data_IF_694940000679
#
_entry.id   IF_694940000679
#
_cell.length_a   1.000
_cell.length_b   1.000
_cell.length_c   1.000
_cell.angle_alpha   90.00
_cell.angle_beta   90.00
_cell.angle_gamma   90.00
#
_symmetry.space_group_name_H-M   'P 1'
#
loop_
_entity.id
_entity.type
_entity.pdbx_description
1 polymer ?
#
# COMPACT_ATOMS: atom_id res chain seq x y z
N UNK A 1 -12.27 -4.77 25.69
CA UNK A 1 -10.70 -5.88 26.33
C UNK A 1 -9.64 -4.88 25.02
N UNK A 2 -8.43 -5.77 25.44
CA UNK A 2 -7.56 -5.40 24.37
C UNK A 2 -7.41 -5.59 23.65
N UNK A 3 -8.45 -6.89 22.81
CA UNK A 3 -8.95 -7.21 21.28
C UNK A 3 -9.56 -5.93 20.58
N UNK A 4 -10.50 -5.38 21.66
CA UNK A 4 -11.44 -4.57 20.92
C UNK A 4 -10.75 -3.27 20.76
N UNK A 5 -9.90 -2.65 21.50
CA UNK A 5 -9.03 -1.43 21.19
C UNK A 5 -8.15 -1.68 20.35
N UNK A 6 -7.63 -3.26 19.56
CA UNK A 6 -6.85 -3.90 18.97
C UNK A 6 -7.31 -3.65 17.66
N UNK A 7 -8.64 -4.03 17.19
CA UNK A 7 -9.85 -4.12 16.18
C UNK A 7 -10.03 -2.51 16.09
N UNK A 8 -9.94 -1.57 17.05
CA UNK A 8 -10.49 -0.18 16.35
C UNK A 8 -9.20 0.68 16.50
N UNK A 9 -8.13 0.13 16.74
CA UNK A 9 -6.48 0.47 15.97
C UNK A 9 -6.43 0.21 14.71
N UNK A 10 -6.46 -1.13 14.40
CA UNK A 10 -6.62 -1.69 13.08
C UNK A 10 -7.94 -0.63 11.61
N UNK A 11 -9.04 -0.45 12.49
CA UNK A 11 -10.15 0.30 12.08
C UNK A 11 -9.63 1.93 11.54
N UNK A 12 -8.81 2.43 12.61
CA UNK A 12 -8.48 3.94 12.14
C UNK A 12 -7.45 3.76 11.47
N UNK A 13 -6.58 2.75 11.43
CA UNK A 13 -4.98 2.65 10.20
C UNK A 13 -5.85 2.60 9.20
N UNK A 14 -6.49 1.78 8.92
CA UNK A 14 -7.77 1.49 7.51
C UNK A 14 -8.59 2.51 7.65
N UNK A 15 -8.60 3.53 8.66
CA UNK A 15 -9.31 4.84 8.09
C UNK A 15 -9.43 5.59 7.32
N UNK A 16 -7.83 6.17 7.24
CA UNK A 16 -7.40 6.76 5.97
C UNK A 16 -7.34 6.29 4.16
N UNK A 17 -7.36 4.86 4.18
CA UNK A 17 -7.32 4.27 3.49
C UNK A 17 -9.37 3.59 3.41
N UNK A 18 -10.41 3.36 4.22
CA UNK A 18 -11.30 3.70 4.17
C UNK A 18 -12.31 4.54 4.03
N UNK A 19 -11.69 5.87 4.22
CA UNK A 19 -12.46 7.68 3.82
C UNK A 19 -11.90 7.44 2.49
N UNK A 20 -10.82 6.63 2.09
CA UNK A 20 -10.69 6.31 0.84
C UNK A 20 -11.59 5.94 -0.34
N UNK A 21 -11.58 4.88 0.56
CA UNK A 21 -12.42 3.53 0.40
C UNK A 21 -14.30 3.49 0.25
N UNK A 22 -14.37 4.73 1.56
CA UNK A 22 -15.87 5.47 1.80
C UNK A 22 -16.72 6.56 1.09
N UNK A 23 -15.39 7.02 0.74
CA UNK A 23 -15.89 8.26 -0.74
C UNK A 23 -15.68 7.58 -2.19
N UNK A 24 -15.42 6.67 -2.13
CA UNK A 24 -16.05 5.51 -3.87
C UNK A 24 -17.21 5.39 -3.26
N UNK A 25 -17.49 4.69 -2.17
CA UNK A 25 -19.12 4.32 -1.85
C UNK A 25 -20.63 5.44 -1.79
N UNK A 26 -19.89 6.39 -0.86
CA UNK A 26 -21.00 7.92 -0.93
C UNK A 26 -21.21 8.32 -2.06
N UNK A 27 -20.03 8.28 -3.20
CA UNK A 27 -20.33 8.73 -4.45
C UNK A 27 -21.21 7.35 -5.35
N UNK A 28 -21.11 6.43 -5.35
CA UNK A 28 -22.03 5.47 -5.40
C UNK A 28 -23.24 5.40 -5.44
N UNK A 29 -23.50 6.06 -3.70
CA UNK A 29 -24.79 6.01 -3.03
C UNK A 29 -25.59 7.63 -3.86
N UNK A 30 -24.59 8.40 -3.92
CA UNK A 30 -24.95 9.97 -4.28
C UNK A 30 -25.48 10.02 -6.32
N UNK A 31 -24.88 9.12 -7.16
CA UNK A 31 -25.20 8.98 -8.25
C UNK A 31 -26.23 7.50 -8.77
N UNK A 32 -26.18 6.46 -8.05
CA UNK A 32 -27.30 5.85 -7.80
C UNK A 32 -28.77 6.15 -8.10
N UNK A 33 -28.91 5.87 -9.77
CA UNK A 33 -30.65 5.94 -10.01
C UNK A 33 -30.99 5.00 -8.87
N UNK A 34 -32.69 5.27 -8.36
CA UNK A 34 -33.45 4.10 -7.62
C UNK A 34 -33.69 2.61 -8.39
N UNK A 35 -32.71 2.05 -7.40
CA UNK A 35 -32.76 0.26 -7.59
C UNK A 35 -33.94 -0.33 -8.28
N UNK A 36 -33.69 -0.38 -9.50
CA UNK A 36 -34.37 -1.60 -10.02
C UNK A 36 -33.61 -3.08 -10.14
N UNK A 37 -34.32 -4.11 -10.04
CA UNK A 37 -33.57 -5.57 -9.33
C UNK A 37 -32.21 -5.61 -10.17
N UNK A 38 -31.54 -6.43 -9.17
CA UNK A 38 -30.41 -6.83 -9.67
C UNK A 38 -29.64 -7.82 -10.89
N UNK A 39 -29.08 -7.17 -11.94
CA UNK A 39 -29.14 -7.84 -13.16
C UNK A 39 -27.68 -9.33 -12.34
N UNK A 40 -28.29 -10.34 -12.92
CA UNK A 40 -27.11 -11.74 -12.48
C UNK A 40 -27.04 -11.69 -13.90
N UNK A 41 -25.65 -10.94 -14.86
CA UNK A 41 -25.35 -11.61 -16.52
C UNK A 41 -23.77 -11.28 -16.11
N UNK A 42 -23.55 -11.98 -17.61
CA UNK A 42 -21.89 -11.79 -17.45
C UNK A 42 -21.43 -10.51 -17.59
N UNK A 43 -22.00 -9.51 -18.35
CA UNK A 43 -22.31 -7.86 -18.49
C UNK A 43 -22.08 -7.07 -17.39
N UNK A 44 -22.52 -7.59 -16.11
CA UNK A 44 -23.15 -6.97 -15.13
C UNK A 44 -21.13 -7.31 -13.92
N UNK A 45 -20.74 -8.33 -14.07
CA UNK A 45 -19.12 -8.50 -13.69
C UNK A 45 -18.09 -7.67 -14.39
N UNK A 46 -18.47 -7.65 -15.90
CA UNK A 46 -17.56 -6.62 -16.60
C UNK A 46 -17.13 -5.46 -15.74
N UNK A 47 -18.83 -4.96 -16.20
CA UNK A 47 -18.76 -3.25 -15.64
C UNK A 47 -18.32 -3.36 -14.14
N UNK A 48 -18.46 -4.16 -13.35
CA UNK A 48 -18.02 -3.85 -11.66
C UNK A 48 -16.55 -4.01 -11.70
N UNK A 49 -15.68 -5.02 -12.30
CA UNK A 49 -14.37 -4.58 -12.74
C UNK A 49 -14.12 -3.34 -13.48
N UNK A 50 -14.42 -3.16 -14.13
CA UNK A 50 -14.45 -1.54 -15.10
C UNK A 50 -14.24 -0.45 -13.58
N UNK A 51 -15.66 -0.72 -12.86
CA UNK A 51 -15.73 0.39 -11.93
C UNK A 51 -14.45 0.49 -11.02
N UNK A 52 -14.43 -0.72 -10.54
CA UNK A 52 -13.48 -0.79 -9.43
C UNK A 52 -11.82 -0.93 -9.99
N UNK A 53 -11.55 -1.16 -11.26
CA UNK A 53 -10.22 -0.25 -11.90
C UNK A 53 -10.48 1.21 -11.70
N UNK A 54 -11.41 1.83 -12.18
CA UNK A 54 -11.56 3.20 -12.56
C UNK A 54 -11.36 4.15 -10.93
N UNK A 55 -11.71 3.54 -9.75
CA UNK A 55 -11.92 3.83 -8.39
C UNK A 55 -10.11 3.91 -7.91
N UNK A 56 -9.51 3.03 -8.42
CA UNK A 56 -8.13 2.67 -8.01
C UNK A 56 -7.13 3.75 -8.75
N UNK A 57 -7.53 3.95 -10.34
CA UNK A 57 -7.22 4.93 -10.96
C UNK A 57 -7.21 6.49 -10.44
N UNK A 58 -8.66 6.95 -10.10
CA UNK A 58 -8.84 8.00 -9.21
C UNK A 58 -8.50 8.06 -8.04
N UNK A 59 -8.58 7.50 -6.99
CA UNK A 59 -8.41 7.17 -5.83
C UNK A 59 -7.06 6.93 -5.31
N UNK A 60 -6.39 6.13 -5.76
CA UNK A 60 -5.31 4.89 -5.64
C UNK A 60 -4.08 6.01 -4.66
N UNK A 61 -4.00 7.37 -5.07
CA UNK A 61 -3.20 8.23 -4.53
C UNK A 61 -3.75 9.69 -3.97
N UNK A 62 -3.50 9.52 -2.55
CA UNK A 62 -4.09 10.78 -1.76
C UNK A 62 -2.93 11.32 -0.84
N UNK A 63 -3.11 12.94 -0.53
CA UNK A 63 -2.62 13.50 0.31
C UNK A 63 -3.26 13.43 1.62
N UNK A 64 -2.75 13.47 2.71
CA UNK A 64 -3.75 13.12 4.20
C UNK A 64 -2.92 13.87 5.32
N UNK A 65 -3.52 14.06 6.15
CA UNK A 65 -2.45 14.25 7.81
C UNK A 65 -2.01 12.90 8.26
N UNK A 66 -1.06 12.40 8.16
CA UNK A 66 -1.34 10.69 8.44
C UNK A 66 -0.88 11.64 10.23
N UNK A 67 -0.36 12.33 10.67
CA UNK A 67 -0.05 12.30 11.78
C UNK A 67 -1.60 13.02 12.95
N UNK A 68 -2.47 12.87 12.33
CA UNK A 68 -3.57 12.76 12.84
C UNK A 68 -5.13 11.56 12.85
N UNK A 69 -4.02 10.62 11.54
CA UNK A 69 -4.80 9.57 10.96
C UNK A 69 -4.50 8.72 12.13
N UNK A 70 -3.35 8.73 12.66
CA UNK A 70 -2.81 7.64 13.99
C UNK A 70 -1.59 7.03 13.92
N UNK A 71 -0.97 5.98 14.47
CA UNK A 71 0.26 6.47 14.85
C UNK A 71 1.26 5.76 13.29
N UNK A 72 2.35 5.93 13.02
CA UNK A 72 3.48 5.68 11.99
C UNK A 72 4.34 5.02 12.24
N UNK A 73 4.76 3.88 11.57
CA UNK A 73 6.13 3.20 12.39
C UNK A 73 7.53 4.37 12.52
N UNK A 74 7.55 5.11 11.35
CA UNK A 74 8.19 5.46 11.34
C UNK A 74 8.67 7.46 11.45
N UNK A 75 7.09 7.77 12.41
CA UNK A 75 7.06 9.40 12.79
C UNK A 75 8.50 9.47 13.80
N UNK A 76 8.84 8.74 14.52
CA UNK A 76 9.64 9.59 15.10
C UNK A 76 11.06 9.83 14.85
N UNK A 77 11.28 8.76 13.40
CA UNK A 77 12.77 8.71 12.25
C UNK A 77 13.01 9.89 11.47
N UNK A 78 11.28 10.25 10.91
CA UNK A 78 10.83 11.38 10.45
C UNK A 78 11.81 12.60 10.86
N UNK A 79 11.06 13.23 12.17
CA UNK A 79 11.49 14.03 12.81
C UNK A 79 12.88 14.36 13.00
N UNK A 80 13.78 13.50 12.86
CA UNK A 80 15.08 13.50 13.67
C UNK A 80 15.84 13.95 12.33
N UNK A 81 15.40 14.26 10.98
CA UNK A 81 16.55 14.46 9.89
C UNK A 81 15.26 15.10 8.45
N UNK A 82 15.57 16.43 8.61
CA UNK A 82 14.81 16.99 7.26
C UNK A 82 16.05 16.95 6.13
N UNK A 83 14.96 16.26 5.06
CA UNK A 83 15.68 16.52 3.66
C UNK A 83 16.43 17.79 3.44
N UNK A 84 17.59 17.52 2.41
CA UNK A 84 18.21 18.90 2.14
C UNK A 84 18.21 18.79 0.35
N UNK A 85 17.79 19.79 -0.53
CA UNK A 85 18.08 19.83 -1.87
C UNK A 85 17.91 18.32 -2.37
N UNK A 86 18.60 18.13 -3.51
CA UNK A 86 18.63 16.70 -4.29
C UNK A 86 17.59 15.57 -4.01
N UNK A 87 17.55 15.44 -2.62
CA UNK A 87 16.77 14.01 -2.14
C UNK A 87 15.31 14.68 -1.84
N UNK A 88 14.84 15.68 -1.65
CA UNK A 88 13.15 16.97 -1.80
C UNK A 88 13.08 16.71 -3.43
N UNK A 89 14.15 16.68 -4.44
CA UNK A 89 13.20 16.95 -5.95
C UNK A 89 13.52 15.34 -5.93
N UNK A 90 14.12 14.25 -5.34
CA UNK A 90 13.69 12.68 -5.90
C UNK A 90 12.22 12.16 -5.19
N UNK A 91 11.84 12.63 -4.36
CA UNK A 91 10.66 12.46 -3.60
C UNK A 91 9.59 12.90 -4.48
N UNK A 92 9.43 14.13 -5.14
CA UNK A 92 8.90 14.74 -5.95
C UNK A 92 8.33 14.08 -6.92
N UNK A 93 9.62 13.68 -7.82
CA UNK A 93 9.72 12.76 -8.93
C UNK A 93 9.13 11.06 -8.22
N UNK A 94 9.41 10.89 -7.28
CA UNK A 94 8.42 9.35 -6.83
C UNK A 94 7.18 9.40 -6.52
N UNK A 95 6.86 10.43 -6.03
CA UNK A 95 5.32 11.12 -5.90
C UNK A 95 4.56 11.14 -7.41
N UNK A 96 5.22 11.91 -8.12
CA UNK A 96 4.09 12.18 -9.65
C UNK A 96 4.55 10.57 -9.99
N UNK A 97 5.23 9.90 -10.08
CA UNK A 97 5.54 8.37 -10.48
C UNK A 97 4.34 7.50 -10.10
N UNK A 98 4.27 7.81 -9.00
CA UNK A 98 2.84 6.63 -7.58
C UNK A 98 2.07 7.28 -8.15
N UNK A 99 1.31 8.82 -8.28
CA UNK A 99 0.42 9.27 -8.67
C UNK A 99 -0.73 8.80 -10.07
N UNK A 100 0.72 8.63 -10.97
CA UNK A 100 0.49 9.06 -12.30
C UNK A 100 0.19 7.26 -12.42
N UNK A 101 0.73 6.06 -11.92
CA UNK A 101 0.80 4.85 -12.43
C UNK A 101 1.00 3.25 -11.61
N UNK A 102 0.23 3.97 -10.05
CA UNK A 102 -0.07 2.83 -9.35
C UNK A 102 -1.21 1.49 -10.07
N UNK A 103 -0.24 0.48 -10.05
CA UNK A 103 -1.56 -0.53 -10.99
C UNK A 103 -2.71 -0.53 -9.58
N UNK A 104 -4.16 -0.49 -10.52
CA UNK A 104 -5.62 -0.64 -10.14
C UNK A 104 -6.04 -1.68 -10.89
N UNK A 105 -6.42 -2.78 -10.47
CA UNK A 105 -7.82 -3.17 -11.27
C UNK A 105 -8.13 -4.84 -10.63
N UNK A 106 -9.04 -5.62 -11.26
CA UNK A 106 -9.52 -6.70 -10.44
C UNK A 106 -8.61 -7.33 -9.92
N UNK A 107 -7.70 -7.97 -10.50
CA UNK A 107 -6.35 -8.88 -10.26
C UNK A 107 -5.57 -8.08 -9.02
N UNK A 108 -6.30 -7.41 -8.09
CA UNK A 108 -5.26 -6.58 -6.99
C UNK A 108 -5.32 -5.44 -7.78
N UNK A 109 -4.72 -4.79 -6.52
CA UNK A 109 -4.60 -2.82 -6.40
C UNK A 109 -3.69 -2.05 -6.10
N UNK A 110 -2.91 -1.17 -6.01
CA UNK A 110 -2.00 -0.99 -4.86
C UNK A 110 -2.62 0.95 -4.88
N UNK A 111 -3.02 1.12 -4.02
CA UNK A 111 -3.16 2.56 -2.98
C UNK A 111 -2.16 3.43 -2.41
N UNK A 112 -1.75 4.46 -2.43
CA UNK A 112 -0.89 5.01 -1.70
C UNK A 112 -1.37 6.37 -0.88
N UNK A 113 -1.32 6.49 0.13
CA UNK A 113 -1.67 7.75 0.89
C UNK A 113 0.35 8.47 1.45
N UNK A 114 0.19 9.78 0.72
CA UNK A 114 1.08 10.39 1.89
C UNK A 114 1.10 11.52 2.80
N UNK A 115 1.75 12.05 3.75
CA UNK A 115 1.57 12.78 4.27
C UNK A 115 1.88 14.53 4.26
N UNK A 116 0.40 14.92 4.27
CA UNK A 116 0.65 16.59 3.26
C UNK A 116 1.53 17.29 4.08
N UNK A 117 2.35 17.14 5.45
CA UNK A 117 3.10 17.52 5.96
C UNK A 117 4.70 17.30 5.85
N UNK A 118 5.22 16.07 5.32
CA UNK A 118 6.27 15.37 5.22
C UNK A 118 6.09 14.23 4.52
N UNK A 119 6.47 14.65 3.15
CA UNK A 119 6.33 13.78 1.84
C UNK A 119 7.33 12.48 2.40
N UNK A 120 8.28 12.36 3.13
CA UNK A 120 8.95 11.24 3.62
C UNK A 120 7.92 10.01 4.34
N UNK A 121 7.23 10.27 4.57
CA UNK A 121 6.12 9.17 5.25
C UNK A 121 4.88 9.10 4.39
N UNK A 122 4.62 7.72 3.92
CA UNK A 122 3.79 7.21 3.16
C UNK A 122 2.71 6.06 3.80
N UNK A 123 1.35 5.75 3.56
CA UNK A 123 1.20 4.54 3.74
C UNK A 123 0.82 3.83 2.55
N UNK A 124 1.16 2.48 2.48
CA UNK A 124 0.82 1.59 1.11
C UNK A 124 -0.24 0.56 1.39
N UNK A 125 -1.35 0.45 0.45
CA UNK A 125 -2.06 -0.48 0.78
C UNK A 125 -2.22 -1.34 -0.76
N UNK A 126 -1.78 -2.62 -0.23
CA UNK A 126 -1.69 -3.85 -1.35
C UNK A 126 -3.14 -4.41 -0.84
N UNK A 127 -3.62 -4.26 -2.36
CA UNK A 127 -4.62 -5.97 -2.75
C UNK A 127 -4.54 -7.15 -2.99
N UNK A 128 -4.37 -8.18 -2.28
CA UNK A 128 -3.69 -9.07 -2.64
C UNK A 128 -4.68 -9.90 -4.25
N UNK A 129 -3.70 -10.29 -5.20
CA UNK A 129 -3.99 -10.78 -6.23
C UNK A 129 -4.99 -11.89 -6.37
N UNK A 130 -6.11 -12.01 -7.25
CA UNK A 130 -6.74 -13.04 -7.57
C UNK A 130 -6.09 -14.10 -7.78
N UNK A 131 -6.90 -15.61 -7.48
CA UNK A 131 -5.97 -17.11 -7.72
C UNK A 131 -4.88 -16.73 -6.62
N UNK A 132 -4.55 -16.20 -5.51
CA UNK A 132 -3.74 -16.64 -5.06
C UNK A 132 -4.01 -16.30 -3.36
N UNK A 133 -3.99 -17.25 -1.77
CA UNK A 133 -3.97 -17.29 -1.17
C UNK A 133 -4.30 -15.81 -0.03
N UNK A 134 -3.88 -14.78 -0.78
CA UNK A 134 -3.65 -13.54 -0.24
C UNK A 134 -5.41 -12.69 -0.88
N UNK A 135 -6.08 -13.07 -2.09
CA UNK A 135 -7.09 -12.85 -3.04
C UNK A 135 -7.89 -11.79 -1.87
N UNK A 136 -7.96 -10.48 -2.00
CA UNK A 136 -9.07 -9.93 -1.61
C UNK A 136 -8.60 -8.77 -0.50
N UNK A 137 -7.14 -9.59 0.30
CA UNK A 137 -7.23 -9.17 1.27
C UNK A 137 -6.21 -7.69 1.26
N UNK A 138 -6.34 -7.02 2.56
CA UNK A 138 -5.84 -5.80 2.34
C UNK A 138 -4.49 -5.34 3.55
N UNK A 139 -3.37 -5.36 2.76
CA UNK A 139 -2.26 -5.42 3.18
C UNK A 139 -1.82 -4.03 3.37
N UNK A 140 -1.67 -3.03 4.57
CA UNK A 140 -1.08 -2.32 4.79
C UNK A 140 0.26 -2.04 5.35
N UNK A 141 1.02 -1.19 4.64
CA UNK A 141 2.70 -0.89 4.80
C UNK A 141 3.09 0.35 5.34
N UNK A 142 3.49 0.70 6.53
CA UNK A 142 4.22 2.17 6.43
C UNK A 142 5.82 1.94 5.84
N UNK A 143 5.53 3.10 4.87
CA UNK A 143 6.62 3.39 4.57
C UNK A 143 7.39 4.53 4.52
N UNK A 144 8.83 4.82 4.64
CA UNK A 144 9.65 5.92 4.78
C UNK A 144 10.64 6.20 4.35
N UNK A 145 10.94 6.88 3.72
CA UNK A 145 12.22 7.61 2.11
C UNK A 145 13.10 8.33 3.53
N UNK A 146 13.95 7.88 4.16
CA UNK A 146 15.60 8.37 4.78
C UNK A 146 15.70 9.56 3.94
N UNK A 147 16.46 10.47 5.21
CA UNK A 147 17.52 11.63 4.54
C UNK A 147 17.96 11.20 3.52
N UNK A 148 18.85 9.86 3.19
CA UNK A 148 19.55 8.87 2.78
C UNK A 148 19.06 8.85 1.34
N UNK A 149 17.97 8.61 1.13
CA UNK A 149 17.74 8.30 0.00
C UNK A 149 17.27 9.71 -1.07
N UNK A 150 17.72 8.90 -2.40
CA UNK A 150 17.75 6.99 -2.82
C UNK A 150 19.17 6.56 -2.95
N UNK A 151 19.94 7.72 -2.74
CA UNK A 151 21.07 6.66 -2.16
C UNK A 151 21.35 5.53 -1.87
N UNK A 152 20.29 5.24 -0.64
CA UNK A 152 19.52 3.76 -0.05
C UNK A 152 18.10 3.77 0.12
N UNK A 153 17.62 2.16 0.23
CA UNK A 153 16.39 1.95 -0.17
C UNK A 153 15.27 2.90 0.60
N UNK A 154 13.71 2.87 0.38
CA UNK A 154 12.81 3.15 1.75
C UNK A 154 13.01 1.84 2.69
N UNK A 155 12.23 2.04 3.44
CA UNK A 155 11.82 1.49 5.06
C UNK A 155 10.61 1.11 4.71
N UNK A 156 10.26 -0.10 4.95
CA UNK A 156 9.10 -0.16 4.52
C UNK A 156 9.09 -1.59 5.95
N UNK A 157 7.33 -1.45 6.35
CA UNK A 157 6.94 -2.32 7.61
C UNK A 157 5.44 -2.77 7.21
N UNK A 158 5.30 -3.97 7.44
CA UNK A 158 3.78 -4.69 7.10
C UNK A 158 3.10 -4.18 8.33
N UNK A 159 1.98 -3.61 8.99
CA UNK A 159 0.92 -3.44 10.16
C UNK A 159 -0.16 -4.19 10.27
N UNK A 160 -0.53 -4.64 9.07
CA UNK A 160 -1.18 -5.60 8.90
C UNK A 160 -0.83 -7.14 9.36
N UNK A 161 -0.40 -7.45 10.60
CA UNK A 161 0.17 -8.78 10.98
C UNK A 161 -0.60 -9.26 12.46
N UNK A 162 -1.91 -8.68 12.68
CA UNK A 162 -2.28 -8.87 14.28
C UNK A 162 -2.66 -10.54 13.96
N UNK A 163 -3.06 -11.27 15.16
CA UNK A 163 -2.15 -10.98 16.59
C UNK A 163 -0.59 -10.96 16.16
N UNK A 164 -0.35 -12.18 15.51
CA UNK A 164 1.44 -12.18 15.11
C UNK A 164 1.12 -13.36 13.85
N UNK A 165 0.63 -12.90 12.61
CA UNK A 165 0.39 -12.96 11.51
C UNK A 165 1.68 -13.39 10.50
N UNK A 166 2.64 -14.31 10.50
CA UNK A 166 3.88 -14.76 9.60
C UNK A 166 2.67 -15.12 8.11
N UNK A 167 2.93 -13.78 7.33
CA UNK A 167 1.88 -13.65 6.20
C UNK A 167 2.46 -15.13 4.96
N UNK A 168 3.97 -14.49 5.00
CA UNK A 168 4.48 -15.11 3.85
C UNK A 168 6.30 -15.15 4.35
N UNK A 169 6.78 -16.20 3.48
CA UNK A 169 8.47 -16.31 4.15
C UNK A 169 8.78 -14.97 3.89
N UNK A 170 8.56 -13.70 2.85
CA UNK A 170 9.18 -12.62 2.70
C UNK A 170 8.55 -11.15 3.69
N UNK A 171 7.10 -11.79 4.76
CA UNK A 171 6.52 -11.16 5.20
C UNK A 171 6.00 -11.44 6.91
N UNK A 172 6.86 -11.38 7.54
CA UNK A 172 7.17 -11.58 9.05
C UNK A 172 6.35 -11.40 9.85
N UNK A 173 6.22 -12.02 11.00
CA UNK A 173 4.49 -11.85 12.13
C UNK A 173 5.30 -10.31 12.93
N UNK A 174 6.31 -10.22 12.65
CA UNK A 174 6.73 -8.91 13.20
C UNK A 174 6.41 -7.46 12.35
N UNK A 175 6.20 -7.66 11.19
CA UNK A 175 6.27 -7.25 9.87
C UNK A 175 7.13 -6.64 8.89
N UNK A 176 8.13 -7.46 9.85
CA UNK A 176 9.82 -7.22 8.50
C UNK A 176 9.06 -7.81 7.02
N UNK A 177 9.62 -6.91 6.27
CA UNK A 177 9.45 -7.39 4.61
C UNK A 177 10.95 -7.61 3.94
N UNK A 178 11.09 -8.80 3.63
CA UNK A 178 12.24 -9.37 2.73
C UNK A 178 12.00 -9.03 1.05
N UNK A 179 12.37 -8.25 0.69
CA UNK A 179 13.18 -7.90 -0.99
C UNK A 179 14.47 -7.50 -1.19
N UNK A 180 14.73 -8.24 -2.48
CA UNK A 180 15.99 -7.73 -2.60
C UNK A 180 16.42 -6.33 -3.05
N UNK A 181 15.12 -5.26 -3.21
CA UNK A 181 15.37 -3.57 -3.66
C UNK A 181 15.56 -3.51 -2.42
N UNK A 182 15.00 -4.06 -1.25
CA UNK A 182 15.02 -3.35 0.01
C UNK A 182 16.15 -3.66 1.01
N UNK A 183 17.43 -4.43 0.20
CA UNK A 183 18.17 -4.58 0.85
C UNK A 183 18.50 -5.64 1.89
N UNK A 184 16.79 -6.47 1.75
CA UNK A 184 16.55 -7.32 2.81
C UNK A 184 16.43 -8.98 2.73
N UNK A 185 16.79 -9.04 1.48
CA UNK A 185 16.66 -10.45 0.75
C UNK A 185 18.08 -10.54 -0.59
N UNK A 186 18.30 -11.48 -0.48
CA UNK A 186 19.40 -12.08 -1.73
C UNK A 186 18.95 -11.56 -3.23
N UNK A 187 19.22 -11.71 -3.81
CA UNK A 187 19.10 -10.82 -5.38
C UNK A 187 19.27 -9.36 -6.07
N UNK A 188 19.28 -8.97 -7.11
CA UNK A 188 19.48 -7.53 -7.34
C UNK A 188 19.07 -6.40 -6.55
N UNK A 189 20.03 -5.86 -6.12
CA UNK A 189 19.77 -5.23 -5.11
C UNK A 189 19.34 -3.50 -5.43
N UNK A 190 19.01 -2.24 -4.12
CA UNK A 190 18.39 -1.57 -5.00
C UNK A 190 19.99 -0.63 -5.46
N UNK A 191 19.61 -0.08 -6.72
CA UNK A 191 20.39 0.67 -7.53
C UNK A 191 20.09 2.20 -7.27
N UNK A 192 20.96 2.98 -6.64
CA UNK A 192 21.05 4.61 -6.40
C UNK A 192 20.54 5.31 -7.32
N UNK A 193 19.38 6.67 -7.28
CA UNK A 193 18.97 7.30 -8.73
C UNK A 193 17.99 6.42 -9.62
N UNK A 194 18.04 5.07 -10.30
CA UNK A 194 17.20 4.05 -11.06
C UNK A 194 16.36 3.64 -10.30
N UNK A 195 16.90 2.65 -8.90
CA UNK A 195 14.98 2.34 -8.52
C UNK A 195 14.26 3.39 -7.81
N UNK A 196 13.24 2.57 -8.05
CA UNK A 196 11.68 3.23 -7.76
C UNK A 196 10.83 3.04 -6.55
N UNK A 197 10.42 3.98 -5.68
CA UNK A 197 9.03 2.72 -4.76
C UNK A 197 8.33 2.38 -5.65
N UNK A 198 7.51 2.86 -6.44
CA UNK A 198 6.66 2.42 -7.70
C UNK A 198 7.21 0.49 -8.07
N UNK A 199 9.11 0.37 -7.69
CA UNK A 199 9.17 -1.07 -8.61
C UNK A 199 9.42 -1.86 -7.31
N UNK A 200 9.14 -1.05 -5.83
CA UNK A 200 9.50 -1.81 -5.07
C UNK A 200 7.72 -2.17 -4.36
N UNK A 201 6.67 -1.35 -4.75
CA UNK A 201 5.31 -1.89 -4.69
C UNK A 201 4.99 -3.15 -5.29
N UNK A 202 5.67 -2.85 -6.73
CA UNK A 202 4.93 -3.64 -8.39
C UNK A 202 5.48 -4.76 -7.54
N UNK A 203 6.95 -5.13 -6.96
CA UNK A 203 7.34 -6.03 -6.58
C UNK A 203 6.74 -6.83 -5.83
N UNK A 204 6.41 -6.39 -4.83
CA UNK A 204 6.11 -6.92 -3.63
C UNK A 204 4.99 -7.63 -4.05
N UNK A 205 3.95 -7.06 -4.91
CA UNK A 205 3.04 -7.27 -5.45
C UNK A 205 2.84 -8.45 -6.44
N UNK A 206 3.75 -8.61 -7.12
CA UNK A 206 4.16 -9.66 -8.36
C UNK A 206 5.17 -10.81 -8.01
N UNK A 207 6.15 -10.30 -6.72
CA UNK A 207 6.98 -11.61 -6.08
C UNK A 207 6.61 -11.78 -4.51
N UNK A 208 5.47 -11.68 -4.40
CA UNK A 208 5.26 -11.83 -2.72
C UNK A 208 3.92 -12.61 -2.65
N UNK A 209 3.28 -11.94 -3.15
CA UNK A 209 1.83 -12.30 -3.68
C UNK A 209 1.39 -12.77 -4.28
N UNK A 210 1.69 -14.23 -4.52
CA UNK A 210 1.61 -15.20 -5.29
C UNK A 210 1.03 -16.43 -4.99
N UNK A 211 0.37 -17.22 -5.83
CA UNK A 211 -0.42 -18.64 -5.72
C UNK A 211 0.09 -19.43 -4.41
N UNK A 212 1.15 -19.41 -4.77
CA UNK A 212 2.25 -21.11 -4.08
C UNK A 212 3.05 -20.39 -3.15
N UNK A 213 3.23 -19.16 -1.85
CA UNK A 213 3.84 -18.81 -1.47
C UNK A 213 4.98 -19.15 -0.67
N UNK A 214 4.60 -20.53 -0.12
CA UNK A 214 5.21 -21.82 0.31
C UNK A 214 7.24 -21.88 -0.53
N UNK A 215 7.08 -21.53 -2.03
CA UNK A 215 8.24 -21.51 -1.95
C UNK A 215 8.97 -20.42 -2.36
N UNK A 216 8.17 -19.57 -1.82
CA UNK A 216 8.98 -18.09 -1.33
C UNK A 216 10.11 -18.36 -0.24
N UNK A 217 10.11 -19.31 0.46
CA UNK A 217 11.45 -19.62 1.35
C UNK A 217 12.40 -19.75 0.69
N UNK A 218 13.70 -19.63 1.68
CA UNK A 218 15.19 -19.70 0.72
C UNK A 218 15.45 -21.60 0.66
N UNK A 219 15.41 -21.70 -0.34
CA UNK A 219 15.97 -23.89 0.46
C UNK A 219 15.14 -24.15 -0.92
#
# INVERSE_FOLDING_TARGET
DQAGETALSLARQIHAVYELLAGMQQEEHAKAPARTRAATGPGSLQHEHERYSHLFQREGFRQVDLQKEGAHRYMSDAQRGAPVGKAIRRRMVELAALHASLPGGWNGAIAVVVDETDCSLLKALIIGPTGTPYANGCFVFDVWLPPTYPACPPHLKLITTQPSTRFNPNLYADGSVCLSLLGTWSGPGWIPDTSTLLQVLVSLHSLVFVPDPYFNEPG
#
